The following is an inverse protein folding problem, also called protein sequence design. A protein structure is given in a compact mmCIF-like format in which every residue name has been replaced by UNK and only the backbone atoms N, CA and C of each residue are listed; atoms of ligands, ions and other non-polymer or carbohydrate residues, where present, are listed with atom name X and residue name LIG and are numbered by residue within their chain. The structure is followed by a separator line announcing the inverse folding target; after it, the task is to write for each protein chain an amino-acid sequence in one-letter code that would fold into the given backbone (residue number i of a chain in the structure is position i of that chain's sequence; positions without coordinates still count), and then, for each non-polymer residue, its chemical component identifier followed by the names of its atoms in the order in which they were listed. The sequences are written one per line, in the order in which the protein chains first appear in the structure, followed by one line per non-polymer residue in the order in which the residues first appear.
data_IF_839556376895
#
_entry.id   IF_839556376895
#
_cell.length_a   1.000
_cell.length_b   1.000
_cell.length_c   1.000
_cell.angle_alpha   90.00
_cell.angle_beta   90.00
_cell.angle_gamma   90.00
#
_symmetry.space_group_name_H-M   'P 1'
#
loop_
_entity.id
_entity.type
_entity.pdbx_description
1 polymer ?
#
# COMPACT_ATOMS: atom_id res chain seq x y z
N UNK A 1 -10.79 -8.63 10.20
CA UNK A 1 -9.81 -8.99 10.37
C UNK A 1 -9.51 -9.91 9.00
N UNK A 2 -10.36 -11.58 9.28
CA UNK A 2 -10.19 -12.45 8.44
C UNK A 2 -10.05 -12.16 7.07
N UNK A 3 -10.89 -11.58 6.21
CA UNK A 3 -11.34 -11.29 5.29
C UNK A 3 -9.82 -10.44 4.37
N UNK A 4 -8.95 -9.99 4.94
CA UNK A 4 -7.83 -8.95 4.49
C UNK A 4 -6.70 -10.42 3.91
N UNK A 5 -6.59 -11.32 4.52
CA UNK A 5 -5.76 -12.24 4.45
C UNK A 5 -5.80 -13.24 3.11
N UNK A 6 -6.90 -13.16 2.43
CA UNK A 6 -7.52 -14.41 1.60
C UNK A 6 -7.13 -13.58 0.39
N UNK A 7 -6.24 -12.52 -0.17
CA UNK A 7 -6.32 -11.93 -1.60
C UNK A 7 -4.79 -11.79 -1.64
N UNK A 8 -3.75 -12.06 -1.34
CA UNK A 8 -2.27 -12.15 -1.99
C UNK A 8 -2.49 -12.32 -3.69
N UNK A 9 -2.39 -11.67 -4.71
CA UNK A 9 -2.26 -11.72 -5.82
C UNK A 9 -1.10 -12.77 -6.36
N UNK A 10 -0.23 -12.84 -5.55
CA UNK A 10 1.00 -13.84 -6.08
C UNK A 10 1.18 -14.78 -5.09
N UNK A 11 1.22 -16.08 -5.45
CA UNK A 11 1.51 -17.20 -4.61
C UNK A 11 2.78 -17.76 -4.28
N UNK A 12 3.80 -17.13 -4.94
CA UNK A 12 4.86 -17.21 -4.54
C UNK A 12 5.78 -16.05 -5.07
N UNK A 13 7.19 -15.91 -4.42
CA UNK A 13 7.90 -14.64 -5.33
C UNK A 13 8.32 -15.24 -6.72
N UNK A 14 8.17 -16.15 -7.04
CA UNK A 14 8.54 -16.24 -8.40
C UNK A 14 7.29 -15.73 -9.40
N UNK A 15 6.26 -16.14 -8.73
CA UNK A 15 4.95 -15.54 -9.40
C UNK A 15 5.13 -13.88 -9.77
N UNK A 16 5.14 -13.57 -8.57
CA UNK A 16 5.44 -11.72 -8.22
C UNK A 16 6.50 -11.60 -9.35
N UNK A 17 7.98 -11.88 -9.11
CA UNK A 17 8.95 -11.12 -9.86
C UNK A 17 8.71 -11.34 -11.81
N UNK A 18 8.07 -12.61 -12.13
CA UNK A 18 7.72 -12.79 -13.38
C UNK A 18 6.45 -11.80 -13.43
N UNK A 19 5.55 -11.38 -13.00
CA UNK A 19 4.51 -10.46 -13.17
C UNK A 19 5.05 -9.42 -13.08
N UNK A 20 5.96 -8.80 -12.18
CA UNK A 20 6.81 -7.57 -11.80
C UNK A 20 8.09 -7.58 -11.98
N UNK A 21 8.74 -7.62 -13.11
CA UNK A 21 10.30 -7.63 -13.38
C UNK A 21 10.91 -6.27 -12.96
N UNK A 22 10.27 -5.21 -12.56
CA UNK A 22 10.94 -4.15 -12.03
C UNK A 22 11.08 -3.74 -10.53
N UNK A 23 10.88 -4.78 -9.89
CA UNK A 23 11.70 -5.41 -8.68
C UNK A 23 12.66 -5.67 -8.17
N UNK A 24 13.31 -6.34 -9.40
CA UNK A 24 14.53 -6.59 -9.76
C UNK A 24 15.46 -5.38 -9.90
N UNK A 25 15.18 -4.48 -10.08
CA UNK A 25 15.89 -2.81 -9.81
C UNK A 25 15.53 -2.43 -8.57
N UNK A 26 15.04 -2.79 -7.62
CA UNK A 26 14.90 -2.13 -6.43
C UNK A 26 15.31 -2.98 -5.32
N UNK A 27 15.27 -4.64 -5.37
CA UNK A 27 16.34 -5.41 -4.29
C UNK A 27 17.04 -6.69 -5.21
N UNK A 28 17.55 -7.19 -4.38
CA UNK A 28 18.70 -7.87 -4.60
C UNK A 28 18.00 -9.54 -4.50
N UNK A 29 17.65 -9.93 -3.79
CA UNK A 29 17.28 -10.99 -3.11
C UNK A 29 16.82 -11.71 -4.62
N UNK A 30 16.71 -12.92 -4.38
CA UNK A 30 16.93 -14.09 -5.72
C UNK A 30 15.47 -14.29 -5.72
N UNK A 31 14.28 -14.25 -6.58
CA UNK A 31 13.21 -15.29 -6.42
C UNK A 31 13.01 -16.55 -6.37
N UNK A 32 12.44 -16.83 -5.42
CA UNK A 32 12.44 -18.63 -5.48
C UNK A 32 10.88 -18.98 -5.23
N UNK A 33 10.95 -19.91 -5.31
CA UNK A 33 9.16 -20.91 -5.38
C UNK A 33 8.80 -21.25 -3.86
N UNK A 34 9.58 -20.34 -2.91
CA UNK A 34 8.24 -20.81 -1.78
C UNK A 34 7.00 -19.77 -1.52
N UNK A 35 6.53 -19.88 -0.82
CA UNK A 35 4.81 -19.50 -0.95
C UNK A 35 5.39 -17.73 -0.49
N UNK A 36 4.95 -16.67 -1.00
CA UNK A 36 5.16 -15.24 -0.44
C UNK A 36 4.92 -14.74 0.64
N UNK A 37 4.32 -15.46 1.45
CA UNK A 37 4.22 -14.80 2.96
C UNK A 37 5.52 -15.11 3.62
N UNK A 38 6.21 -16.86 3.19
CA UNK A 38 7.16 -17.06 3.96
C UNK A 38 8.33 -16.67 3.11
N UNK A 39 8.46 -15.62 1.65
CA UNK A 39 9.40 -15.26 1.28
C UNK A 39 10.02 -14.08 1.92
N UNK A 40 8.71 -13.15 2.07
CA UNK A 40 8.36 -12.07 3.26
C UNK A 40 9.14 -12.08 4.55
N UNK A 41 8.88 -13.20 4.74
CA UNK A 41 9.61 -13.54 6.31
C UNK A 41 11.04 -14.02 6.65
N UNK A 42 11.57 -14.91 5.22
CA UNK A 42 12.87 -15.10 5.28
C UNK A 42 13.69 -13.52 4.69
N UNK A 43 13.17 -12.45 3.94
CA UNK A 43 13.56 -11.43 3.88
C UNK A 43 14.00 -10.47 4.87
N UNK A 44 12.92 -10.35 5.61
CA UNK A 44 12.91 -9.90 7.64
C UNK A 44 13.77 -10.11 8.19
N UNK A 45 13.90 -11.86 8.00
CA UNK A 45 15.01 -12.19 8.63
C UNK A 45 16.71 -12.58 8.51
N UNK A 46 16.61 -11.85 7.78
CA UNK A 46 17.69 -11.69 6.66
C UNK A 46 18.71 -10.65 6.93
N UNK A 47 19.68 -10.40 5.96
CA UNK A 47 20.72 -9.52 6.22
C UNK A 47 20.35 -8.15 5.59
N UNK A 48 19.33 -7.94 5.22
CA UNK A 48 18.98 -6.68 4.55
C UNK A 48 17.19 -6.88 4.54
N UNK A 49 16.53 -6.42 5.50
CA UNK A 49 15.37 -6.52 6.30
C UNK A 49 14.39 -5.50 5.28
N UNK A 50 14.86 -4.28 5.14
CA UNK A 50 14.26 -3.53 3.94
C UNK A 50 13.82 -4.10 2.63
N UNK A 51 14.50 -5.30 2.46
CA UNK A 51 13.94 -6.04 1.27
C UNK A 51 12.68 -6.67 1.58
N UNK A 52 12.42 -6.97 2.66
CA UNK A 52 11.00 -6.97 3.12
C UNK A 52 9.75 -6.33 2.19
N UNK A 53 10.12 -4.87 2.91
CA UNK A 53 8.88 -3.78 2.34
C UNK A 53 9.02 -3.37 0.73
N UNK A 54 10.18 -3.52 0.54
CA UNK A 54 10.10 -3.61 -0.82
C UNK A 54 9.19 -4.63 -1.61
N UNK A 55 9.29 -6.30 -1.02
CA UNK A 55 8.88 -7.14 -1.59
C UNK A 55 7.47 -6.94 -1.21
N UNK A 56 6.91 -6.42 0.06
CA UNK A 56 5.63 -6.17 -0.09
C UNK A 56 5.17 -4.91 -0.57
N UNK A 57 5.36 -3.83 -0.90
CA UNK A 57 4.87 -2.76 -1.91
C UNK A 57 4.64 -3.26 -2.84
N UNK A 58 5.19 -4.93 -4.01
CA UNK A 58 4.69 -4.96 -4.98
C UNK A 58 3.60 -6.03 -4.64
N UNK A 59 3.70 -6.61 -3.60
CA UNK A 59 2.98 -8.03 -3.28
C UNK A 59 1.40 -7.88 -3.09
N UNK A 60 1.32 -6.75 -2.25
CA UNK A 60 -0.10 -5.90 -1.49
C UNK A 60 -0.98 -4.99 -2.65
N UNK A 61 -1.85 -5.72 -2.34
CA UNK A 61 -3.50 -4.70 -3.42
C UNK A 61 -3.30 -3.63 -2.96
N UNK A 62 -3.75 -2.53 -4.00
CA UNK A 62 -3.73 -1.13 -3.73
C UNK A 62 -4.22 -0.84 -1.90
N UNK A 63 -5.69 -1.28 -1.97
CA UNK A 63 -6.76 -1.53 -0.31
C UNK A 63 -5.63 -1.59 0.91
N UNK A 64 -5.17 -2.94 0.91
CA UNK A 64 -4.20 -3.45 1.98
C UNK A 64 -3.00 -2.74 2.13
N UNK A 65 -2.08 -2.31 0.61
CA UNK A 65 -1.21 -1.43 0.98
C UNK A 65 -1.03 0.11 1.77
N UNK A 66 -2.66 0.67 1.42
CA UNK A 66 -2.87 1.92 1.72
C UNK A 66 -3.07 1.36 3.63
N UNK A 67 -3.80 0.72 3.29
CA UNK A 67 -4.49 0.31 4.74
C UNK A 67 -2.74 0.15 6.20
N UNK A 68 -2.12 -0.69 5.57
CA UNK A 68 -0.70 -0.73 6.33
C UNK A 68 0.22 0.41 6.23
N UNK A 69 0.02 1.37 5.41
CA UNK A 69 0.67 2.83 5.50
C UNK A 69 0.08 3.23 6.78
N UNK A 70 -1.31 3.17 6.41
CA UNK A 70 -2.10 4.19 7.61
C UNK A 70 -1.94 3.48 8.84
N UNK A 71 -1.50 2.59 8.98
CA UNK A 71 -1.21 2.05 10.64
C UNK A 71 -0.20 1.95 10.58
N UNK A 72 1.18 2.39 9.94
CA UNK A 72 2.50 2.85 9.89
C UNK A 72 2.76 4.23 10.32
N UNK A 73 2.11 5.24 9.59
CA UNK A 73 1.46 6.73 9.96
C UNK A 73 0.72 6.40 11.58
N UNK A 74 -0.15 6.15 12.08
CA UNK A 74 -0.97 6.42 12.94
C UNK A 74 -0.04 5.91 14.12
N UNK A 75 1.26 5.09 13.86
CA UNK A 75 2.10 4.93 15.07
C UNK A 75 3.04 5.66 15.37
N UNK A 76 2.78 6.71 14.56
CA UNK A 76 4.04 8.31 14.67
C UNK A 76 2.94 9.44 14.57
N UNK A 77 1.51 9.33 14.68
CA UNK A 77 0.61 10.38 15.21
C UNK A 77 1.62 11.49 15.78
N UNK A 78 2.48 11.84 16.73
CA UNK A 78 2.78 12.83 17.96
C UNK A 78 3.53 13.36 16.53
N UNK A 79 4.00 12.84 15.97
CA UNK A 79 4.98 13.69 14.80
C UNK A 79 3.90 13.96 13.49
N UNK A 80 2.81 13.75 13.58
CA UNK A 80 2.26 14.47 12.49
C UNK A 80 1.48 15.80 13.06
N UNK A 81 1.28 16.86 11.90
CA UNK A 81 0.47 18.16 11.92
C UNK A 81 -1.00 17.60 11.95
N UNK A 82 -1.78 18.88 12.53
CA UNK A 82 -3.24 18.85 12.77
C UNK A 82 -4.10 17.95 10.75
N UNK A 83 -3.45 19.12 10.18
CA UNK A 83 -3.92 18.60 9.08
C UNK A 83 -3.53 17.34 8.00
N UNK A 84 -2.74 17.14 8.81
CA UNK A 84 -2.02 15.33 8.28
C UNK A 84 -2.79 14.30 9.39
N UNK A 85 -3.56 15.11 10.49
CA UNK A 85 -4.12 13.91 11.49
C UNK A 85 -5.62 13.95 10.84
N UNK A 86 -6.31 14.87 10.53
CA UNK A 86 -7.54 14.93 9.79
C UNK A 86 -7.40 14.08 8.52
N UNK A 87 -6.17 14.41 7.59
CA UNK A 87 -6.28 14.06 6.40
C UNK A 87 -6.39 12.04 6.59
N UNK A 88 -5.25 11.70 7.69
CA UNK A 88 -5.15 10.20 7.86
C UNK A 88 -6.56 9.58 8.43
N UNK A 89 -7.45 10.10 8.98
CA UNK A 89 -8.64 9.81 9.64
C UNK A 89 -9.57 9.18 8.35
N UNK A 90 -9.46 10.60 7.59
CA UNK A 90 -10.28 10.29 6.01
C UNK A 90 -9.69 8.93 5.18
N UNK A 91 -8.26 8.81 5.23
CA UNK A 91 -7.79 7.47 4.83
C UNK A 91 -8.51 6.33 5.30
N UNK A 92 -8.53 6.07 6.76
CA UNK A 92 -9.28 4.95 7.85
C UNK A 92 -10.37 5.06 7.69
N UNK A 93 -11.03 5.98 7.47
CA UNK A 93 -12.64 5.77 6.74
C UNK A 93 -12.85 4.90 5.18
N UNK A 94 -12.01 5.57 4.72
CA UNK A 94 -12.09 4.56 3.27
C UNK A 94 -11.59 3.68 3.22
N UNK A 95 -10.57 2.95 4.22
CA UNK A 95 -10.29 1.89 4.08
C UNK A 95 -11.25 0.54 4.88
N UNK A 96 -11.91 1.04 6.17
CA UNK A 96 -13.35 0.78 7.02
C UNK A 96 -14.03 0.05 6.11
N UNK A 97 -14.38 0.77 4.95
CA UNK A 97 -15.92 0.98 4.22
C UNK A 97 -15.95 0.93 3.30
N UNK A 98 -15.64 -0.69 3.09
CA UNK A 98 -15.40 -0.65 0.41
C UNK A 98 -16.39 -0.81 0.09
N UNK A 99 -16.71 -0.09 0.00
CA UNK A 99 -18.44 0.57 -1.06
C UNK A 99 -18.64 1.71 -0.69
N UNK A 100 -18.87 2.69 0.03
CA UNK A 100 -19.08 4.27 0.33
C UNK A 100 -18.30 4.97 -1.05
N UNK A 101 -19.28 4.98 -2.36
CA UNK A 101 -18.27 6.40 -3.01
C UNK A 101 -18.15 7.74 -2.49
N UNK A 102 -18.93 8.19 -1.50
CA UNK A 102 -18.56 9.48 -0.40
C UNK A 102 -17.45 9.16 -0.01
N UNK A 103 -16.37 8.03 0.65
CA UNK A 103 -15.12 8.21 1.43
C UNK A 103 -14.06 8.48 0.64
N UNK A 104 -14.19 8.16 -0.78
CA UNK A 104 -13.19 8.10 -1.98
C UNK A 104 -13.07 9.75 -2.22
N UNK A 105 -13.88 10.06 -2.67
CA UNK A 105 -14.27 11.62 -2.97
C UNK A 105 -13.81 12.19 -2.10
N UNK A 106 -14.27 12.44 -0.52
CA UNK A 106 -13.68 13.51 0.63
C UNK A 106 -12.52 12.63 0.61
N UNK A 107 -11.74 11.94 0.11
CA UNK A 107 -10.51 12.38 0.30
C UNK A 107 -9.66 13.07 -0.47
N UNK A 108 -10.31 12.32 -1.46
CA UNK A 108 -10.28 13.22 -3.26
C UNK A 108 -10.20 14.83 -3.23
N UNK A 109 -11.29 15.33 -2.34
CA UNK A 109 -11.32 16.53 -2.11
C UNK A 109 -10.37 17.20 -1.11
N UNK A 110 -9.90 16.28 -0.15
CA UNK A 110 -8.97 16.83 0.61
C UNK A 110 -7.78 17.13 -0.02
N UNK A 111 -7.09 16.04 -0.61
CA UNK A 111 -5.49 16.63 -1.34
C UNK A 111 -5.62 17.40 -2.40
N UNK A 112 -5.81 18.86 -2.16
CA UNK A 112 -5.16 20.06 -2.97
C UNK A 112 -3.35 20.13 -2.53
N UNK A 113 -2.83 20.41 -3.99
CA UNK A 113 -1.56 20.52 -4.34
C UNK A 113 -0.10 19.58 -4.26
N UNK A 114 0.83 19.41 -4.64
CA UNK A 114 1.80 18.43 -4.55
C UNK A 114 1.77 17.56 -2.98
N UNK A 115 2.35 16.16 -3.00
CA UNK A 115 2.25 15.84 -1.66
C UNK A 115 3.55 16.24 -1.02
N UNK A 116 3.14 16.89 0.25
CA UNK A 116 4.75 17.17 0.60
C UNK A 116 4.64 16.47 2.12
N UNK A 117 3.67 15.66 2.58
CA UNK A 117 3.56 14.76 3.66
C UNK A 117 3.46 13.49 3.16
N UNK A 118 4.10 12.22 3.98
CA UNK A 118 3.82 10.79 3.68
C UNK A 118 2.40 10.69 4.01
N UNK A 119 1.36 11.69 4.88
CA UNK A 119 -0.24 11.71 4.82
C UNK A 119 -0.57 12.08 3.49
N UNK A 120 0.28 12.65 2.59
CA UNK A 120 -0.58 13.68 1.22
C UNK A 120 -0.52 12.11 0.58
N UNK A 121 0.51 11.34 0.45
CA UNK A 121 1.06 10.15 -0.43
C UNK A 121 -0.27 9.06 -0.67
N UNK A 122 -0.34 8.81 0.68
CA UNK A 122 -1.26 7.78 1.05
C UNK A 122 -2.81 8.49 1.01
N UNK A 123 -3.11 9.67 1.11
CA UNK A 123 -4.39 10.09 0.58
C UNK A 123 -4.45 10.01 -0.74
N UNK A 124 -3.61 10.63 -1.45
CA UNK A 124 -3.27 10.87 -2.99
C UNK A 124 -3.62 9.57 -3.72
N UNK A 125 -3.23 8.32 -3.05
CA UNK A 125 -3.40 6.87 -3.34
C UNK A 125 -4.64 6.31 -2.96
N UNK A 126 -5.26 6.77 -2.07
CA UNK A 126 -6.67 6.56 -1.39
C UNK A 126 -7.85 7.28 -2.66
N UNK A 127 -7.50 8.20 -2.65
CA UNK A 127 -8.42 9.80 -3.55
C UNK A 127 -8.39 9.34 -5.28
N UNK A 128 -7.14 8.36 -5.73
CA UNK A 128 -7.08 8.15 -7.52
C UNK A 128 -8.10 7.51 -7.58
N UNK A 129 -8.85 8.07 -8.31
CA UNK A 129 -9.62 7.33 -9.71
C UNK A 129 -8.38 7.46 -10.84
N UNK A 130 -8.29 5.60 -11.09
CA UNK A 130 -7.95 5.26 -12.61
C UNK A 130 -9.15 6.14 -13.29
N UNK A 131 -8.46 7.12 -13.96
CA UNK A 131 -9.34 7.71 -14.95
C UNK A 131 -10.14 6.97 -15.76
N UNK A 132 -11.24 7.33 -16.05
CA UNK A 132 -12.45 6.22 -16.78
C UNK A 132 -11.67 6.69 -18.18
N UNK A 133 -10.87 5.91 -18.66
CA UNK A 133 -10.41 5.97 -20.35
C UNK A 133 -11.79 5.66 -21.03
N UNK A 134 -12.63 6.84 -21.17
CA UNK A 134 -13.90 7.27 -22.16
C UNK A 134 -13.00 7.16 -23.53
N UNK A 135 -12.58 5.42 -23.90
CA UNK A 135 -12.70 5.04 -25.51
C UNK A 135 -13.83 5.38 -26.07
N UNK A 136 -14.57 6.59 -26.24
CA UNK A 136 -15.59 6.36 -27.24
C UNK A 136 -14.37 6.12 -28.59
#
# INVERSE_FOLDING_TARGET
MAAMARGLRFRTARDLFSACPAIARDMKAVPTDQPSIEFCRALLAGRVPEEAITFCAYLLPERPAIWWAHECLSNLAELLGDTDLELLALVGDWVGEPGNPDHREAVAQAVEVPPATPVSWIALAAGWRDGDSGID
#
